data_IF_897719433721
#
_entry.id   IF_897719433721
#
_cell.length_a   1.000
_cell.length_b   1.000
_cell.length_c   1.000
_cell.angle_alpha   90.00
_cell.angle_beta   90.00
_cell.angle_gamma   90.00
#
_symmetry.space_group_name_H-M   'P 1'
#
loop_
_entity.id
_entity.type
_entity.pdbx_description
1 polymer ?
#
# COMPACT_ATOMS: atom_id res chain seq x y z
N UNK A 1 5.86 -19.72 -0.20
CA UNK A 1 5.08 -17.98 -0.24
C UNK A 1 4.56 -17.92 1.76
N UNK A 2 5.35 -17.06 2.09
CA UNK A 2 5.45 -16.55 3.84
C UNK A 2 3.68 -16.05 3.72
N UNK A 3 3.44 -16.19 5.04
CA UNK A 3 1.78 -15.53 4.91
C UNK A 3 2.09 -13.59 5.30
N UNK A 4 2.15 -13.12 4.33
CA UNK A 4 2.41 -11.94 4.40
C UNK A 4 0.83 -11.21 4.74
N UNK A 5 0.93 -10.62 5.78
CA UNK A 5 0.02 -9.57 6.63
C UNK A 5 -0.76 -8.61 5.57
N UNK A 6 -1.94 -8.97 5.26
CA UNK A 6 -2.75 -8.17 4.45
C UNK A 6 -4.05 -7.36 5.53
N UNK A 7 -4.37 -6.12 4.88
CA UNK A 7 -5.31 -5.46 5.62
C UNK A 7 -6.30 -5.83 5.21
N UNK A 8 -7.44 -6.21 5.88
CA UNK A 8 -9.25 -6.71 5.43
C UNK A 8 -9.58 -5.01 4.73
N UNK A 9 -10.64 -5.10 3.85
CA UNK A 9 -11.28 -3.87 3.37
C UNK A 9 -12.14 -2.93 4.46
N UNK A 10 -12.31 -3.72 5.89
CA UNK A 10 -13.19 -3.42 6.66
C UNK A 10 -11.75 -2.46 8.04
N UNK A 11 -10.16 -2.87 8.10
CA UNK A 11 -9.63 -2.02 8.61
C UNK A 11 -9.02 -1.03 7.74
N UNK A 12 -9.32 -1.39 6.06
CA UNK A 12 -8.80 0.34 5.47
C UNK A 12 -9.74 0.57 5.59
N UNK A 13 -11.05 0.64 5.96
CA UNK A 13 -12.47 1.51 5.92
C UNK A 13 -12.15 2.54 6.39
N UNK A 14 -11.87 2.09 8.04
CA UNK A 14 -11.58 2.32 9.48
C UNK A 14 -10.90 3.55 9.64
N UNK A 15 -9.16 2.70 8.82
CA UNK A 15 -8.47 3.87 8.56
C UNK A 15 -8.95 5.04 8.27
N UNK A 16 -9.38 4.60 7.02
CA UNK A 16 -9.70 5.78 6.23
C UNK A 16 -10.74 6.97 7.00
N UNK A 17 -11.73 6.35 7.22
CA UNK A 17 -12.86 7.23 8.38
C UNK A 17 -12.03 8.06 9.26
N UNK A 18 -11.13 7.37 10.12
CA UNK A 18 -9.76 8.12 10.95
C UNK A 18 -9.04 9.23 9.90
N UNK A 19 -8.61 8.96 9.24
CA UNK A 19 -8.14 10.12 8.41
C UNK A 19 -9.00 11.40 7.31
N UNK A 20 -10.41 11.30 7.33
CA UNK A 20 -11.39 11.60 6.91
C UNK A 20 -11.30 11.60 5.05
N UNK A 21 -10.49 10.63 4.36
CA UNK A 21 -10.79 10.16 3.15
C UNK A 21 -12.04 10.62 2.33
N UNK A 22 -11.80 11.23 1.53
CA UNK A 22 -12.60 11.59 0.47
C UNK A 22 -12.43 10.37 -1.00
N UNK A 23 -13.34 9.64 -0.71
CA UNK A 23 -13.83 8.17 -1.56
C UNK A 23 -14.75 8.46 -2.99
N UNK A 24 -14.58 9.86 -3.47
CA UNK A 24 -15.05 10.22 -4.41
C UNK A 24 -14.17 10.09 -5.64
N UNK A 25 -12.18 10.14 -5.71
CA UNK A 25 -11.54 10.28 -5.97
C UNK A 25 -10.70 8.63 -6.20
N UNK A 26 -10.89 7.94 -5.30
CA UNK A 26 -10.69 6.23 -5.21
C UNK A 26 -11.50 5.67 -4.24
N UNK A 27 -11.13 4.14 -4.71
CA UNK A 27 -12.16 3.42 -3.62
C UNK A 27 -11.48 3.14 -2.19
N UNK A 28 -11.63 2.10 -1.61
CA UNK A 28 -11.62 1.26 -0.35
C UNK A 28 -10.95 1.21 -0.48
N UNK A 29 -10.57 0.00 -1.88
CA UNK A 29 -9.70 -1.12 -2.45
C UNK A 29 -8.68 -0.58 -3.15
N UNK A 30 -8.10 0.40 -3.25
CA UNK A 30 -7.58 1.08 -4.16
C UNK A 30 -6.31 1.75 -2.80
N UNK A 31 -7.65 2.00 -1.71
CA UNK A 31 -6.42 2.50 -0.54
C UNK A 31 -6.23 0.86 0.27
N UNK A 32 -7.03 -0.05 0.36
CA UNK A 32 -6.33 -1.38 1.14
C UNK A 32 -5.19 -1.78 0.50
N UNK A 33 -5.41 -1.77 -0.94
CA UNK A 33 -4.76 -2.39 -1.89
C UNK A 33 -3.09 -1.83 -1.36
N UNK A 34 -3.18 -0.28 -1.70
CA UNK A 34 -1.97 1.01 -1.18
C UNK A 34 -1.12 0.20 0.35
N UNK A 35 -2.47 0.21 1.49
CA UNK A 35 -1.67 0.07 2.51
C UNK A 35 -1.49 -1.47 3.00
N UNK A 36 -1.22 -2.12 1.63
CA UNK A 36 -0.88 -3.55 1.90
C UNK A 36 1.06 -3.60 1.11
N UNK A 37 0.95 -2.42 0.09
CA UNK A 37 2.02 -2.20 -0.64
C UNK A 37 3.04 -1.53 0.96
N UNK A 38 2.44 -0.49 1.00
CA UNK A 38 3.20 0.22 2.15
C UNK A 38 3.82 -0.72 3.60
N UNK A 39 3.04 -1.57 3.86
CA UNK A 39 3.36 -2.72 4.79
C UNK A 39 4.11 -3.17 4.74
N UNK A 40 5.01 -3.17 3.90
CA UNK A 40 6.60 -3.86 3.62
C UNK A 40 7.64 -2.90 3.78
N UNK A 41 7.26 -1.61 4.31
CA UNK A 41 8.16 -0.71 4.89
C UNK A 41 7.77 -0.68 5.96
N UNK A 42 7.43 -1.55 6.92
CA UNK A 42 7.03 -2.01 8.57
C UNK A 42 8.06 -3.45 8.98
N UNK A 43 7.11 -4.12 9.71
CA UNK A 43 8.27 -4.72 10.77
C UNK A 43 9.16 -5.88 9.62
N UNK A 44 8.67 -5.82 8.56
CA UNK A 44 9.47 -6.49 7.40
C UNK A 44 11.10 -6.83 7.56
N UNK A 45 11.52 -5.34 7.46
CA UNK A 45 13.27 -4.95 7.52
C UNK A 45 13.41 -3.89 8.15
N UNK A 46 14.12 -4.42 9.63
CA UNK A 46 14.32 -3.01 10.74
C UNK A 46 14.94 -2.30 10.33
N UNK A 47 15.49 -2.84 9.38
CA UNK A 47 16.69 -1.42 8.70
C UNK A 47 15.94 -0.22 7.83
N UNK A 48 14.74 -0.91 7.24
CA UNK A 48 14.02 0.33 6.20
C UNK A 48 12.86 0.34 6.91
N UNK A 49 12.04 -0.14 8.41
CA UNK A 49 10.97 0.28 8.77
C UNK A 49 10.97 1.33 9.36
N UNK A 50 9.74 1.81 8.69
CA UNK A 50 9.26 3.73 9.14
C UNK A 50 8.14 3.48 9.80
N UNK A 51 7.06 2.34 9.87
CA UNK A 51 5.99 2.34 10.31
C UNK A 51 5.34 1.59 11.56
N UNK A 52 6.53 0.85 11.91
CA UNK A 52 6.37 -0.08 12.98
C UNK A 52 5.18 -1.26 12.63
N UNK A 53 4.70 -1.10 11.57
CA UNK A 53 3.10 -1.96 11.56
C UNK A 53 2.14 -1.17 11.73
N UNK A 54 2.43 0.14 12.50
CA UNK A 54 1.32 0.68 12.55
C UNK A 54 -0.08 1.53 11.77
N UNK A 55 -0.95 1.24 11.56
CA UNK A 55 -2.19 0.76 10.79
C UNK A 55 -2.47 2.49 10.14
N UNK A 56 -2.07 3.25 11.02
CA UNK A 56 -2.46 4.60 10.88
C UNK A 56 -1.48 5.77 10.22
N UNK A 57 -0.22 5.23 10.40
CA UNK A 57 1.10 5.23 9.76
C UNK A 57 0.94 4.89 8.31
N UNK A 58 1.17 4.06 8.39
CA UNK A 58 0.82 2.82 7.12
C UNK A 58 -0.03 3.79 5.96
N UNK A 59 -1.72 3.84 6.21
CA UNK A 59 -2.41 4.42 6.15
C UNK A 59 -2.25 5.86 5.32
N UNK A 60 -1.38 6.51 6.34
CA UNK A 60 -1.20 8.41 5.86
C UNK A 60 -0.52 8.15 4.97
N UNK A 61 0.47 7.50 4.66
CA UNK A 61 1.78 7.00 3.60
C UNK A 61 0.64 6.90 2.12
N UNK A 62 -0.29 6.19 2.24
CA UNK A 62 -0.99 5.42 1.74
C UNK A 62 -1.76 6.72 0.66
N UNK A 63 -2.42 7.54 1.38
CA UNK A 63 -3.44 8.46 1.41
C UNK A 63 -2.20 9.62 0.48
N UNK A 64 -1.02 9.86 0.96
CA UNK A 64 -0.12 10.98 0.77
C UNK A 64 0.16 10.58 -0.82
N UNK A 65 0.22 9.30 -1.55
CA UNK A 65 0.53 8.63 -2.31
C UNK A 65 -0.94 9.32 -3.31
N UNK A 66 -2.21 8.24 -2.72
CA UNK A 66 -3.13 8.55 -3.95
C UNK A 66 -3.78 10.15 -3.78
N UNK A 67 -3.57 10.90 -2.86
CA UNK A 67 -3.73 12.85 -2.93
C UNK A 67 -2.68 12.96 -3.86
N UNK A 68 -1.91 12.38 -4.20
CA UNK A 68 -1.10 13.41 -5.96
C UNK A 68 -1.75 12.44 -7.07
N UNK A 69 -1.89 11.13 -7.30
CA UNK A 69 -2.12 10.20 -7.75
C UNK A 69 -3.37 9.01 -7.74
N UNK A 70 -4.17 9.63 -8.23
CA UNK A 70 -5.90 8.77 -7.47
C UNK A 70 -5.75 7.13 -8.13
N UNK A 71 -5.14 6.65 -8.71
CA UNK A 71 -4.40 5.60 -9.39
C UNK A 71 -2.58 4.79 -9.56
N UNK A 72 -3.04 5.84 -8.04
CA UNK A 72 -0.85 5.70 -8.03
C UNK A 72 -0.93 3.92 -7.81
N UNK A 73 -1.44 3.33 -6.89
CA UNK A 73 -0.95 1.84 -6.86
C UNK A 73 -1.10 0.64 -7.89
N UNK A 74 -2.07 1.55 -9.52
CA UNK A 74 -2.39 0.55 -9.97
C UNK A 74 -1.45 0.73 -11.22
N UNK A 75 -0.60 1.90 -11.23
CA UNK A 75 0.57 2.38 -11.67
C UNK A 75 1.97 1.53 -11.23
N UNK A 76 2.22 1.76 -9.92
CA UNK A 76 2.95 1.15 -9.20
C UNK A 76 2.62 -0.45 -9.85
N UNK A 77 1.74 -1.05 -9.22
CA UNK A 77 1.78 -2.51 -9.50
C UNK A 77 2.41 -3.09 -11.01
N UNK A 78 1.79 -2.64 -12.08
CA UNK A 78 1.87 -2.61 -13.28
C UNK A 78 3.61 -2.40 -13.49
N UNK A 79 4.60 -1.36 -13.04
CA UNK A 79 6.00 -0.81 -12.95
C UNK A 79 6.88 -1.70 -12.31
N UNK A 80 6.22 -2.71 -11.04
CA UNK A 80 6.95 -3.08 -10.38
C UNK A 80 6.82 -4.63 -11.25
N UNK A 81 5.79 -5.45 -11.92
CA UNK A 81 5.90 -6.29 -12.39
C UNK A 81 6.50 -6.30 -13.96
N UNK A 82 6.60 -5.22 -14.34
CA UNK A 82 7.48 -5.22 -15.81
C UNK A 82 8.97 -5.30 -15.42
N UNK A 83 9.38 -4.97 -13.88
CA UNK A 83 10.61 -4.60 -13.24
C UNK A 83 10.96 -6.41 -13.20
N UNK A 84 9.97 -7.50 -12.54
CA UNK A 84 9.70 -8.70 -11.93
C UNK A 84 10.21 -9.38 -13.03
N UNK A 85 9.49 -9.07 -14.39
CA UNK A 85 9.57 -9.87 -15.51
C UNK A 85 10.87 -9.48 -16.73
N UNK A 86 11.64 -8.07 -16.19
CA UNK A 86 12.58 -8.11 -16.77
C UNK A 86 13.92 -8.76 -16.11
N UNK A 87 13.82 -9.06 -14.80
CA UNK A 87 15.21 -9.86 -13.71
C UNK A 87 14.79 -11.39 -13.73
N UNK A 88 13.82 -11.61 -13.83
CA UNK A 88 13.40 -13.21 -14.10
C UNK A 88 14.02 -13.75 -15.11
N UNK A 89 14.06 -13.14 -16.65
CA UNK A 89 14.04 -12.93 -17.38
C UNK A 89 16.21 -13.08 -18.39
N UNK A 90 16.65 -12.58 -17.03
CA UNK A 90 18.78 -12.26 -17.05
C UNK A 90 19.34 -13.63 -16.49
N UNK A 91 18.50 -14.91 -17.13
CA UNK A 91 19.29 -16.36 -17.23
C UNK A 91 19.63 -16.14 -18.62
#
# INVERSE_FOLDING_TARGET
MENKKHFTAEEAKKVGEELGIDWSKFDVEQFRAGMDVELEHGLVDPHTNVTNDDSLMTGKITLAHLNEIPDYYTRLEKMEKEGEDCWENQD
#
